data_IF_717304159635
#
_entry.id   IF_717304159635
#
_cell.length_a   1.000
_cell.length_b   1.000
_cell.length_c   1.000
_cell.angle_alpha   90.00
_cell.angle_beta   90.00
_cell.angle_gamma   90.00
#
_symmetry.space_group_name_H-M   'P 1'
#
loop_
_entity.id
_entity.type
_entity.pdbx_description
1 polymer ?
#
# COMPACT_ATOMS: atom_id res chain seq x y z
N UNK A 1 13.55 27.46 -12.48
CA UNK A 1 13.11 27.03 -11.43
C UNK A 1 13.65 26.41 -10.22
N UNK A 2 13.40 27.38 -9.10
CA UNK A 2 14.78 26.70 -8.44
C UNK A 2 13.39 25.53 -7.37
N UNK A 3 13.56 23.80 -7.58
CA UNK A 3 13.26 23.03 -6.27
C UNK A 3 14.07 22.93 -5.38
N UNK A 4 14.90 23.37 -4.87
CA UNK A 4 15.61 23.27 -4.04
C UNK A 4 14.42 23.02 -2.74
N UNK A 5 13.46 23.75 -2.04
CA UNK A 5 12.20 23.35 -0.99
C UNK A 5 11.77 22.02 -1.54
N UNK A 6 11.30 21.80 -2.64
CA UNK A 6 10.85 20.29 -2.93
C UNK A 6 11.48 19.07 -2.55
N UNK A 7 12.91 19.19 -2.76
CA UNK A 7 13.80 18.18 -2.77
C UNK A 7 14.61 18.29 -1.56
N UNK A 8 14.55 19.22 -0.25
CA UNK A 8 14.77 19.09 0.57
C UNK A 8 14.13 18.29 1.53
N UNK A 9 14.75 17.70 2.78
CA UNK A 9 14.17 16.93 3.36
C UNK A 9 13.01 17.08 4.08
N UNK A 10 12.39 16.04 4.90
CA UNK A 10 11.36 16.74 5.68
C UNK A 10 11.39 15.25 6.87
N UNK A 11 9.79 15.69 7.56
CA UNK A 11 9.48 14.79 8.51
C UNK A 11 8.04 14.24 9.00
N UNK A 12 8.02 13.35 9.01
CA UNK A 12 6.36 13.33 9.34
C UNK A 12 6.38 12.30 10.61
N UNK A 13 5.82 12.98 11.57
CA UNK A 13 6.06 13.12 12.57
C UNK A 13 7.58 12.56 13.11
N UNK A 14 8.02 11.14 13.46
CA UNK A 14 9.18 10.42 13.62
C UNK A 14 10.30 9.93 12.35
N UNK A 15 8.87 9.71 11.43
CA UNK A 15 9.79 9.31 10.14
C UNK A 15 10.35 10.70 9.36
N UNK A 16 11.42 10.14 8.75
CA UNK A 16 12.36 10.97 7.79
C UNK A 16 12.18 10.61 7.21
N UNK A 17 11.34 11.58 5.35
CA UNK A 17 11.96 11.00 3.92
C UNK A 17 12.38 12.28 3.47
N UNK A 18 13.55 11.92 2.20
CA UNK A 18 14.78 12.45 1.72
C UNK A 18 14.61 13.13 0.72
N UNK A 19 13.37 13.72 0.91
CA UNK A 19 12.40 14.91 0.27
C UNK A 19 11.09 15.38 -0.11
N UNK A 20 10.47 16.06 -0.35
CA UNK A 20 8.82 16.42 -0.29
C UNK A 20 8.07 15.99 -0.91
N UNK A 21 8.42 14.75 -1.95
CA UNK A 21 7.79 14.31 -2.97
C UNK A 21 7.12 12.46 -2.33
N UNK A 22 5.98 12.87 -2.88
CA UNK A 22 4.97 11.75 -2.54
C UNK A 22 4.33 10.92 -3.14
N UNK A 23 4.75 9.77 -3.92
CA UNK A 23 3.26 8.96 -4.62
C UNK A 23 2.19 8.31 -4.01
N UNK A 24 1.03 9.54 -4.03
CA UNK A 24 -0.23 8.75 -3.51
C UNK A 24 -0.80 7.27 -4.00
N UNK A 25 -1.51 6.66 -3.14
CA UNK A 25 -2.07 5.61 -3.05
C UNK A 25 -2.89 5.68 -4.51
N UNK A 26 -2.90 4.51 -5.22
CA UNK A 26 -3.27 4.17 -6.60
C UNK A 26 -3.62 2.69 -6.58
N UNK A 27 -4.59 2.26 -6.94
CA UNK A 27 -4.76 0.67 -7.11
C UNK A 27 -4.78 0.41 -8.71
N UNK A 28 -3.52 -0.65 -9.03
CA UNK A 28 -2.95 -1.05 -10.21
C UNK A 28 -3.31 -2.67 -10.14
N UNK A 29 -4.09 -3.03 -9.46
CA UNK A 29 -4.45 -4.45 -9.71
C UNK A 29 -3.39 -5.57 -10.04
N UNK A 30 -2.25 -5.27 -9.97
CA UNK A 30 -0.86 -6.13 -9.98
C UNK A 30 -0.78 -7.20 -8.92
N UNK A 31 -1.08 -6.82 -8.18
CA UNK A 31 -0.87 -8.26 -7.11
C UNK A 31 -1.55 -9.64 -7.28
N UNK A 32 -0.77 -10.87 -6.87
CA UNK A 32 -1.04 -12.16 -7.00
C UNK A 32 -2.70 -11.94 -6.02
N UNK A 33 -3.29 -13.43 -6.72
CA UNK A 33 -4.93 -13.53 -6.10
C UNK A 33 -5.00 -13.99 -4.71
N UNK A 34 -3.78 -14.04 -4.13
CA UNK A 34 -3.23 -13.88 -2.80
C UNK A 34 -2.77 -12.96 -1.99
N UNK A 35 -3.05 -11.96 -2.17
CA UNK A 35 -2.36 -10.10 -1.75
C UNK A 35 -1.02 -10.15 -1.90
N UNK A 36 -0.36 -11.69 -1.89
CA UNK A 36 1.24 -10.68 -2.29
C UNK A 36 1.41 -10.23 -3.68
N UNK A 37 3.02 -9.16 -3.50
CA UNK A 37 3.49 -8.69 -4.55
C UNK A 37 3.74 -9.09 -5.43
N UNK A 38 3.86 -8.97 -7.01
CA UNK A 38 4.03 -9.67 -8.03
C UNK A 38 5.44 -8.73 -8.12
N UNK A 39 6.45 -9.56 -8.96
CA UNK A 39 7.86 -8.72 -9.31
C UNK A 39 7.04 -7.74 -10.32
N UNK A 40 5.99 -7.77 -11.08
CA UNK A 40 5.81 -6.23 -12.21
C UNK A 40 5.56 -5.41 -11.20
N UNK A 41 4.67 -5.64 -9.65
CA UNK A 41 4.05 -4.82 -8.98
C UNK A 41 5.26 -3.97 -8.06
N UNK A 42 6.68 -5.34 -7.86
CA UNK A 42 8.00 -4.39 -7.20
C UNK A 42 8.35 -3.90 -8.05
N UNK A 43 8.39 -3.90 -9.27
CA UNK A 43 9.17 -2.96 -10.40
C UNK A 43 8.85 -2.04 -10.37
N UNK A 44 7.23 -1.87 -10.73
CA UNK A 44 6.99 -0.83 -11.22
C UNK A 44 7.14 0.62 -10.37
N UNK A 45 6.96 0.16 -8.48
CA UNK A 45 7.13 0.97 -7.41
C UNK A 45 8.83 1.11 -7.13
N UNK A 46 9.59 0.23 -7.06
CA UNK A 46 10.78 0.34 -7.70
C UNK A 46 11.82 1.70 -8.59
N UNK A 47 10.67 1.82 -9.92
CA UNK A 47 11.46 2.76 -10.56
C UNK A 47 10.65 4.21 -10.18
N UNK A 48 9.99 4.09 -9.50
CA UNK A 48 9.61 5.21 -9.15
C UNK A 48 10.77 5.64 -7.85
N UNK A 49 10.92 5.15 -6.79
CA UNK A 49 12.15 5.20 -5.88
C UNK A 49 13.32 5.25 -6.78
N UNK A 50 13.71 4.90 -7.63
CA UNK A 50 14.85 5.06 -8.44
C UNK A 50 14.49 6.87 -8.74
N UNK A 51 13.58 7.14 -9.55
CA UNK A 51 13.31 8.68 -10.02
C UNK A 51 13.37 9.32 -9.11
N UNK A 52 13.61 9.27 -7.43
CA UNK A 52 13.51 10.32 -6.67
C UNK A 52 12.78 10.36 -5.97
N UNK A 53 11.24 9.53 -6.11
CA UNK A 53 9.88 9.70 -4.80
C UNK A 53 10.53 9.52 -3.15
N UNK A 54 10.31 10.74 -2.78
CA UNK A 54 10.58 10.33 -1.18
C UNK A 54 9.94 9.36 -0.47
N UNK A 55 8.38 9.22 -0.32
CA UNK A 55 7.59 7.99 0.27
C UNK A 55 6.61 7.97 -0.96
N UNK A 56 6.32 6.82 -1.02
CA UNK A 56 5.70 6.09 -1.99
C UNK A 56 4.43 5.26 -0.88
N UNK A 57 3.08 5.59 -1.11
CA UNK A 57 2.02 4.72 -0.61
C UNK A 57 1.51 3.63 -1.83
N UNK A 58 1.34 2.27 -2.03
CA UNK A 58 0.82 1.96 -3.11
C UNK A 58 -0.45 1.53 -2.48
N UNK A 59 -1.20 1.30 -3.65
CA UNK A 59 -2.84 0.95 -3.43
C UNK A 59 -3.13 -0.02 -2.23
N UNK A 60 -4.48 0.06 -1.91
CA UNK A 60 -4.92 -0.74 -0.80
C UNK A 60 -4.55 -1.62 -0.52
N UNK A 61 -4.56 -2.43 0.52
CA UNK A 61 -3.90 -3.45 1.05
C UNK A 61 -5.03 -4.02 2.01
N UNK A 62 -5.85 -5.07 0.99
CA UNK A 62 -7.00 -5.67 2.16
C UNK A 62 -6.50 -6.27 3.89
N UNK A 63 -7.37 -6.12 4.46
CA UNK A 63 -6.72 -6.77 6.02
C UNK A 63 -7.82 -7.92 6.20
N UNK A 64 -8.62 -8.17 5.22
CA UNK A 64 -9.01 -9.86 5.52
C UNK A 64 -9.68 -10.09 4.19
N UNK A 65 -8.88 -11.34 3.83
CA UNK A 65 -9.39 -11.99 2.92
C UNK A 65 -11.19 -12.64 2.33
N UNK A 66 -11.62 -12.42 3.66
CA UNK A 66 -13.35 -12.54 2.84
C UNK A 66 -13.68 -11.74 2.82
N UNK A 67 -13.58 -10.61 3.94
CA UNK A 67 -14.91 -9.29 3.98
C UNK A 67 -14.16 -8.03 3.23
N UNK A 68 -12.67 -7.98 2.73
CA UNK A 68 -12.26 -6.72 2.39
C UNK A 68 -11.61 -6.58 0.84
N UNK A 69 -11.66 -7.72 0.25
CA UNK A 69 -11.67 -7.89 -1.03
C UNK A 69 -12.60 -6.71 -1.85
N UNK A 70 -11.30 -6.24 -2.64
CA UNK A 70 -12.17 -5.02 -3.70
C UNK A 70 -11.61 -5.22 -4.99
N UNK A 71 -10.72 -5.55 -5.02
CA UNK A 71 -10.24 -6.15 -6.35
C UNK A 71 -9.04 -7.37 -6.21
N UNK A 72 -9.50 -8.51 -7.08
CA UNK A 72 -8.81 -10.17 -6.79
C UNK A 72 -7.93 -9.60 -6.58
N UNK A 73 -6.61 -8.92 -7.06
CA UNK A 73 -5.32 -8.73 -7.05
C UNK A 73 -4.77 -7.76 -6.27
N UNK A 74 -5.24 -6.99 -5.73
CA UNK A 74 -5.15 -6.14 -4.43
C UNK A 74 -4.12 -6.53 -3.51
N UNK A 75 -2.49 -6.28 -3.25
CA UNK A 75 -2.12 -6.24 -2.19
C UNK A 75 -2.74 -6.68 -0.45
N UNK A 76 -2.32 -7.95 0.08
CA UNK A 76 -2.70 -8.17 1.14
C UNK A 76 -2.17 -7.84 2.32
N UNK A 77 -2.46 -7.88 3.57
CA UNK A 77 -1.33 -7.91 5.19
C UNK A 77 -2.90 -8.66 6.07
N UNK A 78 -3.36 -9.63 5.56
CA UNK A 78 -4.46 -10.91 6.48
C UNK A 78 -3.73 -11.54 6.78
N UNK A 79 -2.49 -12.19 7.04
CA UNK A 79 -1.93 -13.60 7.22
C UNK A 79 -0.17 -13.40 7.54
N UNK A 80 0.08 -14.10 7.74
CA UNK A 80 1.68 -13.87 8.42
C UNK A 80 2.41 -13.85 6.93
N UNK A 81 1.97 -15.43 5.81
CA UNK A 81 2.30 -15.26 4.85
C UNK A 81 2.89 -14.35 3.86
N UNK A 82 2.38 -13.28 4.39
CA UNK A 82 2.51 -11.99 3.78
C UNK A 82 3.54 -11.01 3.86
N UNK A 83 4.03 -11.44 5.11
CA UNK A 83 5.06 -11.10 5.87
C UNK A 83 6.12 -10.82 4.95
N UNK A 84 7.19 -11.80 4.46
CA UNK A 84 8.19 -12.18 3.74
C UNK A 84 8.20 -11.08 2.11
N UNK A 85 7.37 -11.79 1.67
CA UNK A 85 6.85 -11.25 0.33
C UNK A 85 6.88 -9.33 0.71
N UNK A 86 6.67 -8.91 1.25
CA UNK A 86 6.41 -7.57 1.71
C UNK A 86 7.12 -6.80 2.44
N UNK A 87 8.36 -7.89 3.11
CA UNK A 87 9.75 -7.42 2.90
C UNK A 87 10.55 -6.89 2.62
N UNK A 88 9.71 -7.82 0.68
CA UNK A 88 11.13 -7.84 -0.13
C UNK A 88 10.74 -6.33 -0.47
N UNK A 89 9.49 -6.40 -0.87
CA UNK A 89 8.95 -4.96 -1.41
C UNK A 89 9.57 -3.90 -0.89
N UNK A 90 9.40 -3.45 0.15
CA UNK A 90 9.65 -2.67 1.20
C UNK A 90 11.54 -2.46 0.94
N UNK A 91 11.84 -3.47 0.88
CA UNK A 91 13.61 -3.84 1.22
C UNK A 91 13.81 -2.85 -0.52
N UNK A 92 13.77 -3.53 -1.35
CA UNK A 92 13.45 -2.93 -2.90
C UNK A 92 13.73 -1.53 -2.86
N UNK A 93 12.12 -0.70 -2.50
CA UNK A 93 12.18 0.73 -2.11
C UNK A 93 13.20 1.32 -1.63
N UNK A 94 13.65 0.56 -0.02
CA UNK A 94 14.68 1.59 0.98
C UNK A 94 15.65 1.33 0.42
N UNK A 95 16.04 0.33 -0.77
CA UNK A 95 17.50 0.74 -1.59
C UNK A 95 17.79 2.11 -2.24
N UNK A 96 16.76 2.68 -2.75
CA UNK A 96 16.17 3.96 -3.03
C UNK A 96 16.55 5.07 -2.44
N UNK A 97 16.77 4.74 -1.33
CA UNK A 97 16.06 5.74 0.33
C UNK A 97 14.71 6.38 0.04
N UNK A 98 13.97 6.05 -0.67
CA UNK A 98 12.47 6.10 -0.35
C UNK A 98 11.77 5.32 0.67
N UNK A 99 10.75 5.81 1.54
CA UNK A 99 9.80 5.04 2.66
C UNK A 99 8.73 4.62 1.74
N UNK A 100 8.18 3.94 2.29
CA UNK A 100 7.08 3.12 1.86
C UNK A 100 6.16 2.81 3.16
N UNK A 101 4.49 3.43 2.63
CA UNK A 101 3.48 3.31 3.88
C UNK A 101 2.89 2.59 2.72
N UNK A 102 1.30 1.94 3.64
CA UNK A 102 0.84 1.10 3.51
C UNK A 102 -0.60 1.42 3.88
N UNK A 103 -1.76 1.42 2.97
CA UNK A 103 -3.08 2.16 2.84
C UNK A 103 -3.43 0.44 3.32
N UNK A 104 -3.60 0.24 4.69
CA UNK A 104 -4.61 -0.66 5.34
C UNK A 104 -6.24 -0.47 4.51
N UNK A 105 -6.52 -1.23 4.21
CA UNK A 105 -8.31 -0.82 3.51
C UNK A 105 -9.58 -2.36 3.81
N UNK A 106 -10.56 -1.61 4.28
CA UNK A 106 -11.79 -2.33 4.30
C UNK A 106 -12.36 -1.79 3.59
N UNK A 107 -13.40 -2.62 2.58
CA UNK A 107 -14.22 -1.36 1.74
C UNK A 107 -15.65 -1.68 2.55
N UNK A 108 -15.92 -2.31 3.60
CA UNK A 108 -17.10 -2.96 3.94
C UNK A 108 -18.57 -2.88 3.09
N UNK A 109 -19.45 -2.10 3.33
CA UNK A 109 -20.50 -2.61 2.01
C UNK A 109 -20.30 -2.85 0.66
N UNK A 110 -18.86 -2.10 -0.21
CA UNK A 110 -18.77 -2.32 -1.04
C UNK A 110 -17.69 -3.37 -1.58
N UNK A 111 -17.52 -4.19 -0.60
CA UNK A 111 -16.50 -5.18 -0.80
C UNK A 111 -17.31 -6.38 -1.84
N UNK A 112 -16.42 -7.27 -2.65
CA UNK A 112 -16.85 -8.18 -3.26
C UNK A 112 -17.04 -9.61 -2.10
N UNK A 113 -17.99 -9.66 -1.92
CA UNK A 113 -18.24 -11.20 -1.16
C UNK A 113 -17.49 -11.88 -1.63
N UNK A 114 -16.12 -12.75 -1.63
CA UNK A 114 -15.42 -13.62 -2.35
C UNK A 114 -16.10 -15.23 -2.32
N UNK A 115 -17.14 -15.73 -1.77
CA UNK A 115 -17.56 -16.85 -1.68
C UNK A 115 -18.91 -16.19 -1.66
N UNK A 116 -19.22 -17.49 -2.97
CA UNK A 116 -20.90 -18.13 -3.35
C UNK A 116 -21.43 -18.26 -2.21
N UNK A 117 -21.95 -18.11 -1.20
CA UNK A 117 -22.82 -17.83 0.22
C UNK A 117 -22.89 -17.29 1.60
N UNK A 118 -22.17 -16.21 0.93
CA UNK A 118 -22.10 -14.70 1.87
C UNK A 118 -23.00 -13.85 1.68
N UNK A 119 -23.95 -13.76 2.17
CA UNK A 119 -24.73 -12.09 2.72
C UNK A 119 -24.12 -11.68 2.72
N UNK A 120 -23.98 -10.15 2.06
CA UNK A 120 -22.96 -8.70 2.11
C UNK A 120 -23.57 -8.68 3.57
N UNK A 121 -22.25 -9.15 4.48
CA UNK A 121 -22.35 -8.34 6.25
C UNK A 121 -22.50 -6.95 6.02
N UNK A 122 -24.14 -6.36 6.32
CA UNK A 122 -24.19 -5.08 6.27
C UNK A 122 -23.61 -4.90 7.82
N UNK A 123 -22.15 -4.59 7.71
CA UNK A 123 -21.46 -3.91 9.02
C UNK A 123 -21.70 -2.51 8.87
N UNK A 124 -22.55 -2.38 10.41
CA UNK A 124 -23.10 -0.89 11.14
C UNK A 124 -22.08 0.01 10.34
N UNK A 125 -22.24 0.55 10.15
CA UNK A 125 -21.64 2.33 9.39
C UNK A 125 -20.60 2.50 10.53
N UNK A 126 -19.61 2.00 10.34
CA UNK A 126 -18.25 2.74 10.70
C UNK A 126 -17.21 3.09 9.59
N UNK A 127 -17.45 4.49 10.00
CA UNK A 127 -16.52 5.24 9.22
C UNK A 127 -15.40 5.10 9.57
N UNK A 128 -14.89 4.17 9.48
CA UNK A 128 -13.40 4.01 9.51
C UNK A 128 -12.17 4.42 8.14
N UNK A 129 -11.80 5.79 8.76
CA UNK A 129 -11.09 6.15 7.60
C UNK A 129 -9.73 5.00 7.21
N UNK A 130 -9.42 5.24 6.21
CA UNK A 130 -8.07 4.31 5.67
C UNK A 130 -7.36 4.73 6.24
N UNK A 131 -6.43 3.69 7.14
CA UNK A 131 -5.15 4.08 8.05
C UNK A 131 -3.94 4.03 7.04
N UNK A 132 -3.30 4.80 7.18
CA UNK A 132 -2.30 4.62 6.26
C UNK A 132 -0.50 4.33 7.55
N UNK A 133 -0.37 3.31 7.42
CA UNK A 133 0.82 2.89 8.24
C UNK A 133 2.22 3.12 7.63
N UNK A 134 2.98 3.94 7.72
CA UNK A 134 4.36 4.30 7.45
C UNK A 134 5.36 3.06 7.98
N UNK A 135 6.31 2.66 7.18
CA UNK A 135 7.04 1.71 7.49
C UNK A 135 8.51 2.43 7.17
N UNK A 136 9.28 2.54 8.11
CA UNK A 136 10.28 2.84 8.45
C UNK A 136 11.88 2.44 8.68
#
# INVERSE_FOLDING_TARGET
MDYSMLLSPMKIGNLEIKNRTVMTAAEFSMGQANGKPTEKLMDYYEERAKGGVGLIIPGICRVNDMYATSSFTQLAMSHDYHIEPMREFVGRIHRHGAKLGIQLHHPGRQGYASSVNSLPMILPLVEKKPEIMLIG
#
